data_IF_348578902088
#
_entry.id   IF_348578902088
#
_cell.length_a   1.000
_cell.length_b   1.000
_cell.length_c   1.000
_cell.angle_alpha   90.00
_cell.angle_beta   90.00
_cell.angle_gamma   90.00
#
_symmetry.space_group_name_H-M   'P 1'
#
loop_
_entity.id
_entity.type
_entity.pdbx_description
1 polymer ?
#
# COMPACT_ATOMS: atom_id res chain seq x y z
N UNK A 1 3.70 7.95 2.45
CA UNK A 1 2.36 7.81 2.32
C UNK A 1 2.54 7.95 -0.15
N UNK A 2 1.85 7.71 -0.38
CA UNK A 2 1.86 7.68 -1.84
C UNK A 2 0.55 7.64 -2.26
N UNK A 3 -0.06 8.70 -2.88
CA UNK A 3 -1.85 8.85 -3.70
C UNK A 3 -1.59 8.60 -4.94
N UNK A 4 -1.96 7.46 -5.21
CA UNK A 4 -1.95 6.81 -6.60
C UNK A 4 -2.94 7.09 -7.10
N UNK A 5 -3.99 7.75 -6.95
CA UNK A 5 -5.17 8.13 -7.96
C UNK A 5 -4.77 9.11 -8.78
N UNK A 6 -3.90 9.85 -9.09
CA UNK A 6 -3.50 10.36 -10.14
C UNK A 6 -2.81 9.86 -11.65
N UNK A 7 -2.59 8.24 -11.12
CA UNK A 7 -1.96 7.18 -11.95
C UNK A 7 -2.29 7.44 -13.27
N UNK A 8 -1.99 6.81 -14.40
CA UNK A 8 -2.51 7.05 -15.66
C UNK A 8 -3.75 5.77 -16.23
N UNK A 9 -3.41 4.67 -15.01
CA UNK A 9 -3.97 3.52 -14.96
C UNK A 9 -5.24 3.72 -14.08
N UNK A 10 -6.46 3.37 -14.99
CA UNK A 10 -8.31 3.71 -14.35
C UNK A 10 -8.37 2.38 -14.10
N UNK A 11 -7.54 1.46 -14.12
CA UNK A 11 -8.33 0.35 -13.44
C UNK A 11 -7.40 0.01 -12.07
N UNK A 12 -8.14 0.13 -10.97
CA UNK A 12 -7.72 0.01 -10.12
C UNK A 12 -6.56 -1.44 -9.39
N UNK A 13 -7.35 -2.24 -10.16
CA UNK A 13 -6.99 -3.56 -10.05
C UNK A 13 -5.46 -3.99 -9.83
N UNK A 14 -5.22 -2.97 -11.65
CA UNK A 14 -3.52 -3.26 -11.76
C UNK A 14 -2.96 -2.26 -11.59
N UNK A 15 -3.46 -1.09 -10.88
CA UNK A 15 -2.78 -0.32 -10.20
C UNK A 15 -2.26 -1.16 -8.65
N UNK A 16 -3.03 -1.76 -7.69
CA UNK A 16 -2.70 -2.67 -6.70
C UNK A 16 -2.20 -3.94 -6.89
N UNK A 17 -1.99 -4.17 -8.30
CA UNK A 17 -1.27 -5.51 -8.55
C UNK A 17 -0.09 -5.27 -9.03
N UNK A 18 0.50 -3.87 -9.23
CA UNK A 18 1.50 -3.29 -9.66
C UNK A 18 2.23 -2.52 -8.35
N UNK A 19 1.46 -2.07 -7.33
CA UNK A 19 2.17 -1.72 -5.76
C UNK A 19 2.66 -2.69 -5.24
N UNK A 20 2.17 -3.89 -5.34
CA UNK A 20 1.88 -4.98 -4.17
C UNK A 20 2.88 -5.86 -4.96
N UNK A 21 3.24 -5.96 -6.27
CA UNK A 21 4.57 -6.97 -6.95
C UNK A 21 5.52 -6.39 -7.66
N UNK A 22 5.63 -4.92 -7.73
CA UNK A 22 6.96 -4.48 -8.38
C UNK A 22 6.77 -2.78 -7.12
N UNK A 23 6.10 -2.41 -6.59
CA UNK A 23 6.22 -1.42 -6.13
C UNK A 23 7.16 -1.37 -4.65
N UNK A 24 6.27 -1.88 -4.42
CA UNK A 24 6.45 -2.30 -2.79
C UNK A 24 7.99 -3.03 -2.38
N UNK A 25 8.25 -4.06 -3.55
CA UNK A 25 9.61 -4.65 -3.33
C UNK A 25 10.85 -3.95 -3.47
N UNK A 26 10.62 -2.90 -4.19
CA UNK A 26 11.51 -1.82 -4.79
C UNK A 26 11.77 -0.76 -3.22
N UNK A 27 10.77 -1.10 -2.36
CA UNK A 27 10.83 0.11 -1.29
C UNK A 27 11.20 -0.29 0.30
N UNK A 28 11.31 -1.63 0.20
CA UNK A 28 11.23 -2.91 0.86
C UNK A 28 12.62 -2.39 2.04
N UNK A 29 13.73 -1.96 1.32
CA UNK A 29 15.11 -1.56 1.77
C UNK A 29 15.23 -0.38 2.33
N UNK A 30 14.19 0.73 1.70
CA UNK A 30 14.03 2.10 2.72
C UNK A 30 13.45 1.19 3.99
N UNK A 31 14.02 2.34 4.84
CA UNK A 31 13.76 1.83 6.94
C UNK A 31 12.44 2.56 6.51
N UNK A 32 11.61 2.52 5.86
CA UNK A 32 10.41 3.03 6.31
C UNK A 32 9.64 1.85 6.70
N UNK A 33 8.80 1.94 8.11
CA UNK A 33 8.25 0.52 8.55
C UNK A 33 6.85 0.81 8.04
N UNK A 34 6.19 2.04 7.69
CA UNK A 34 4.89 2.24 7.03
C UNK A 34 4.21 3.05 6.13
N UNK A 35 3.52 1.93 5.18
CA UNK A 35 3.25 3.08 3.96
C UNK A 35 1.33 2.91 3.89
N UNK A 36 0.95 3.52 3.22
CA UNK A 36 -0.18 4.11 3.25
C UNK A 36 -0.59 4.26 2.02
N UNK A 37 -0.95 3.56 1.15
CA UNK A 37 -1.21 3.50 -0.89
C UNK A 37 -2.54 4.47 -0.40
N UNK A 38 -3.05 5.76 -1.28
CA UNK A 38 -4.27 6.54 -1.24
C UNK A 38 -4.72 5.74 -2.85
N UNK A 39 -5.74 4.87 -2.71
CA UNK A 39 -6.50 4.59 -4.34
C UNK A 39 -7.74 4.87 -4.45
N UNK A 40 -8.49 5.05 -5.62
CA UNK A 40 -10.01 5.59 -6.02
C UNK A 40 -10.67 4.41 -5.56
N UNK A 41 -10.72 3.24 -5.41
CA UNK A 41 -11.11 1.78 -4.56
C UNK A 41 -10.46 1.02 -4.06
N UNK A 42 -10.52 0.79 -3.27
CA UNK A 42 -9.94 -0.66 -2.66
C UNK A 42 -10.37 -2.33 -3.23
N UNK A 43 -9.43 -3.38 -3.76
CA UNK A 43 -9.65 -4.33 -4.55
C UNK A 43 -9.05 -5.44 -3.04
N UNK A 44 -10.15 -6.10 -2.29
CA UNK A 44 -10.09 -6.65 -1.47
C UNK A 44 -9.33 -7.99 -1.90
N UNK A 45 -9.37 -8.14 -2.89
CA UNK A 45 -8.65 -9.86 -3.84
C UNK A 45 -6.87 -9.41 -3.37
N UNK A 46 -6.25 -8.31 -4.11
CA UNK A 46 -5.20 -7.97 -3.86
C UNK A 46 -4.34 -7.88 -3.02
N UNK A 47 -5.22 -7.89 -1.68
CA UNK A 47 -4.68 -7.67 -0.18
C UNK A 47 -4.19 -8.87 0.39
N UNK A 48 -5.28 -10.19 0.22
CA UNK A 48 -4.91 -11.79 0.14
C UNK A 48 -3.44 -11.70 -0.37
N UNK A 49 -3.24 -11.66 -1.18
CA UNK A 49 -1.98 -11.75 -2.41
C UNK A 49 -0.80 -11.01 -1.16
N UNK A 50 -0.92 -10.42 -0.90
CA UNK A 50 -0.11 -9.04 -0.34
C UNK A 50 0.85 -10.32 1.00
N UNK A 51 -0.08 -10.59 1.66
CA UNK A 51 -0.06 -11.33 3.27
C UNK A 51 0.81 -12.60 3.15
N UNK A 52 0.44 -13.11 1.63
CA UNK A 52 0.40 -14.38 1.25
C UNK A 52 1.97 -14.52 0.32
N UNK A 53 2.68 -13.49 0.03
CA UNK A 53 3.87 -13.04 -0.86
C UNK A 53 4.75 -12.35 -0.06
N UNK A 54 4.31 -11.82 1.31
CA UNK A 54 5.19 -11.31 2.10
C UNK A 54 4.93 -11.77 3.37
N UNK A 55 6.42 -12.38 4.10
CA UNK A 55 6.11 -12.74 5.16
C UNK A 55 6.62 -11.26 6.11
N UNK A 56 5.93 -10.53 6.25
CA UNK A 56 6.32 -9.24 7.52
C UNK A 56 6.35 -9.69 8.36
N UNK A 57 6.39 -10.78 8.68
CA UNK A 57 6.71 -11.40 10.67
C UNK A 57 8.17 -10.53 10.68
N UNK A 58 8.85 -10.83 9.91
CA UNK A 58 10.33 -10.26 9.80
C UNK A 58 10.67 -8.84 9.50
N UNK A 59 10.42 -7.80 9.38
CA UNK A 59 10.25 -6.51 8.73
C UNK A 59 9.46 -5.54 9.08
N UNK A 60 9.17 -5.41 10.23
CA UNK A 60 8.00 -4.41 10.71
C UNK A 60 7.47 -3.18 10.09
N UNK A 61 7.41 -4.10 8.29
CA UNK A 61 6.92 -3.17 7.73
C UNK A 61 5.09 -3.79 7.64
N UNK A 62 4.53 -2.50 7.52
CA UNK A 62 3.25 -2.62 7.29
C UNK A 62 2.23 -1.69 6.45
N UNK A 63 1.34 -2.18 5.72
CA UNK A 63 1.43 -1.45 4.62
C UNK A 63 -0.62 -1.20 4.44
N UNK A 64 -0.72 -0.85 4.46
CA UNK A 64 -2.41 -0.13 4.24
C UNK A 64 -2.91 0.77 3.03
N UNK A 65 -3.88 -0.26 2.48
CA UNK A 65 -4.78 1.17 1.36
C UNK A 65 -6.07 1.68 1.98
N UNK A 66 -6.18 2.75 1.00
CA UNK A 66 -7.01 4.13 1.47
C UNK A 66 -8.22 4.63 0.19
N UNK A 67 -9.20 4.76 0.80
CA UNK A 67 -9.98 5.25 -0.20
C UNK A 67 -10.01 7.04 -0.09
N UNK A 68 -9.83 7.53 1.23
CA UNK A 68 -9.87 8.75 1.67
C UNK A 68 -8.22 8.56 1.95
N UNK A 69 -7.58 10.11 1.71
CA UNK A 69 -6.41 10.85 1.57
C UNK A 69 -5.96 11.01 3.85
N UNK A 70 -7.65 11.55 3.89
CA UNK A 70 -7.33 11.95 5.48
C UNK A 70 -7.57 10.65 6.44
N UNK A 71 -8.02 9.66 6.40
CA UNK A 71 -7.75 8.75 6.46
C UNK A 71 -6.40 7.73 7.13
N UNK A 72 -5.52 8.22 5.40
CA UNK A 72 -4.09 7.56 4.81
C UNK A 72 -3.57 8.51 5.97
N UNK A 73 -3.68 10.17 6.05
CA UNK A 73 -2.68 10.84 6.69
C UNK A 73 -2.71 10.02 8.56
N UNK A 74 -4.18 10.14 9.02
CA UNK A 74 -4.39 10.12 10.54
C UNK A 74 -3.99 8.95 10.97
N UNK A 75 -3.80 7.98 9.96
CA UNK A 75 -3.11 6.59 10.35
C UNK A 75 -1.10 6.56 10.52
N UNK A 76 -0.81 7.85 9.15
CA UNK A 76 0.83 7.08 9.02
C UNK A 76 1.11 7.77 10.28
N UNK A 77 0.22 9.05 10.72
CA UNK A 77 0.74 10.09 11.65
C UNK A 77 0.31 9.66 13.07
N UNK A 78 -0.76 8.54 13.56
CA UNK A 78 -1.03 8.11 14.38
C UNK A 78 0.35 7.07 14.95
N UNK A 79 1.30 7.71 15.35
CA UNK A 79 2.88 6.74 15.46
C UNK A 79 1.66 5.81 17.18
N UNK A 80 2.05 4.81 16.99
CA UNK A 80 2.39 3.83 18.12
C UNK A 80 3.43 3.94 18.36
#
# INVERSE_FOLDING_TARGET
>A
MVDVRHYPYRDNFAIQNWINHTYIPQIIECDVKRYAFVVEKIITSSLEDIQKYYDFSHDDMIVKYFESHEEAVHWVEAKE
#
